data_IF_740227403687
#
_entry.id   IF_740227403687
#
_cell.length_a   1.000
_cell.length_b   1.000
_cell.length_c   1.000
_cell.angle_alpha   90.00
_cell.angle_beta   90.00
_cell.angle_gamma   90.00
#
_symmetry.space_group_name_H-M   'P 1'
#
loop_
_entity.id
_entity.type
_entity.pdbx_description
1 polymer ?
#
# COMPACT_ATOMS: atom_id res chain seq x y z
N UNK A 1 -23.09 75.82 24.59
CA UNK A 1 -21.96 74.68 23.90
C UNK A 1 -20.56 75.08 24.08
N UNK A 2 -20.27 74.18 25.07
CA UNK A 2 -19.93 72.69 25.01
C UNK A 2 -19.57 71.93 26.49
N UNK A 3 -20.56 71.10 27.03
CA UNK A 3 -20.29 70.43 28.38
C UNK A 3 -19.04 69.24 28.05
N UNK A 4 -17.93 69.43 28.58
CA UNK A 4 -16.48 68.62 28.27
C UNK A 4 -16.81 67.28 29.40
N UNK A 5 -16.89 66.42 28.39
CA UNK A 5 -17.44 65.15 29.26
C UNK A 5 -15.99 64.60 29.94
N UNK A 6 -16.63 63.93 31.49
CA UNK A 6 -15.62 64.27 32.39
C UNK A 6 -14.78 62.99 31.97
N UNK A 7 -13.10 63.19 31.81
CA UNK A 7 -12.62 62.44 31.40
C UNK A 7 -12.52 60.71 32.17
N UNK A 8 -12.91 61.09 33.24
CA UNK A 8 -13.32 59.43 33.93
C UNK A 8 -14.19 58.40 33.74
N UNK A 9 -15.09 59.72 33.45
CA UNK A 9 -16.41 58.97 32.77
C UNK A 9 -16.07 58.23 31.45
N UNK A 10 -15.37 58.74 30.64
CA UNK A 10 -15.11 58.10 29.34
C UNK A 10 -13.80 56.99 29.47
N UNK A 11 -13.36 57.31 30.37
CA UNK A 11 -12.51 55.65 30.53
C UNK A 11 -13.11 54.58 31.44
N UNK A 12 -14.15 54.97 32.20
CA UNK A 12 -15.01 53.96 32.51
C UNK A 12 -16.16 52.99 31.99
N UNK A 13 -16.19 54.29 30.50
CA UNK A 13 -17.12 53.70 29.51
C UNK A 13 -16.49 52.64 28.83
N UNK A 14 -15.56 52.91 28.23
CA UNK A 14 -14.36 52.25 27.58
C UNK A 14 -14.12 51.15 28.19
N UNK A 15 -13.57 50.88 29.52
CA UNK A 15 -13.48 49.52 30.57
C UNK A 15 -15.12 48.86 30.43
N UNK A 16 -15.77 49.30 30.77
CA UNK A 16 -17.41 48.64 30.39
C UNK A 16 -17.42 47.82 28.92
N UNK A 17 -17.24 48.30 27.43
CA UNK A 17 -17.16 48.41 26.53
C UNK A 17 -16.10 47.18 26.45
N UNK A 18 -14.75 46.96 27.06
CA UNK A 18 -13.99 46.38 26.28
C UNK A 18 -14.42 45.01 27.22
N UNK A 19 -14.98 45.05 28.35
CA UNK A 19 -15.71 43.89 29.37
C UNK A 19 -16.39 43.17 28.73
N UNK A 20 -17.71 43.75 27.93
CA UNK A 20 -18.85 43.45 27.51
C UNK A 20 -17.74 42.79 25.90
N UNK A 21 -17.22 43.40 25.07
CA UNK A 21 -16.45 42.88 24.07
C UNK A 21 -15.68 41.10 24.84
N UNK A 22 -15.07 41.38 25.78
CA UNK A 22 -13.98 40.34 26.10
C UNK A 22 -15.23 38.89 26.13
N UNK A 23 -16.56 39.19 27.07
CA UNK A 23 -17.21 38.02 27.39
C UNK A 23 -18.20 37.89 26.49
N UNK A 24 -18.34 38.66 25.24
CA UNK A 24 -19.40 38.36 24.34
C UNK A 24 -17.97 37.51 23.44
N UNK A 25 -17.01 37.45 23.24
CA UNK A 25 -15.72 37.17 22.29
C UNK A 25 -15.59 35.42 22.60
N UNK A 26 -15.60 35.40 24.38
CA UNK A 26 -15.47 34.09 24.45
C UNK A 26 -16.26 33.38 25.24
N UNK A 27 -17.51 34.07 24.69
CA UNK A 27 -19.22 33.16 24.67
C UNK A 27 -19.18 32.41 23.29
N UNK A 28 -18.82 33.49 22.31
CA UNK A 28 -18.70 33.02 21.04
C UNK A 28 -17.30 31.66 20.44
N UNK A 29 -16.13 32.11 21.26
CA UNK A 29 -15.50 31.07 21.03
C UNK A 29 -15.84 29.65 22.25
N UNK A 30 -16.52 29.56 23.03
CA UNK A 30 -17.35 28.65 23.84
C UNK A 30 -18.55 27.63 22.88
N UNK A 31 -19.28 28.60 22.25
CA UNK A 31 -20.21 28.16 21.60
C UNK A 31 -19.93 27.27 20.17
N UNK A 32 -18.82 27.95 19.87
CA UNK A 32 -17.84 27.48 18.61
C UNK A 32 -17.09 25.97 18.86
N UNK A 33 -16.97 26.06 20.12
CA UNK A 33 -16.02 24.42 20.87
C UNK A 33 -17.22 23.38 20.85
N UNK A 34 -18.35 24.13 21.60
CA UNK A 34 -19.50 23.18 21.92
C UNK A 34 -19.91 22.82 20.33
N UNK A 35 -20.02 23.42 19.25
CA UNK A 35 -20.46 23.08 18.25
C UNK A 35 -19.65 22.13 17.56
N UNK A 36 -18.48 22.33 17.75
CA UNK A 36 -17.61 21.28 17.03
C UNK A 36 -17.42 20.03 17.55
N UNK A 37 -17.58 20.34 18.84
CA UNK A 37 -17.71 18.55 19.66
C UNK A 37 -19.04 18.07 20.03
N UNK A 38 -20.05 18.63 19.24
CA UNK A 38 -21.39 17.82 18.97
C UNK A 38 -20.90 17.33 17.60
N UNK A 39 -20.68 18.08 16.33
CA UNK A 39 -20.37 17.21 15.05
C UNK A 39 -19.68 16.47 15.26
N UNK A 40 -18.61 16.44 15.73
CA UNK A 40 -17.08 15.03 15.84
C UNK A 40 -17.84 13.97 16.52
N UNK A 41 -19.11 14.37 17.28
CA UNK A 41 -20.05 12.67 18.17
C UNK A 41 -20.41 12.42 17.65
N UNK A 42 -21.50 12.86 16.16
CA UNK A 42 -22.59 12.55 15.37
C UNK A 42 -21.42 12.44 14.36
N UNK A 43 -20.16 13.01 13.62
CA UNK A 43 -19.36 11.84 12.75
C UNK A 43 -18.99 11.06 13.03
N UNK A 44 -18.16 10.71 14.47
CA UNK A 44 -17.67 9.64 14.89
C UNK A 44 -18.53 8.51 15.37
N UNK A 45 -19.76 9.21 15.28
CA UNK A 45 -21.68 7.48 15.68
C UNK A 45 -21.40 7.12 14.05
N UNK A 46 -21.47 8.12 13.21
CA UNK A 46 -22.06 7.50 11.64
C UNK A 46 -20.28 7.14 11.12
N UNK A 47 -19.66 7.22 11.35
CA UNK A 47 -18.01 6.13 11.34
C UNK A 47 -18.21 4.87 11.69
N UNK A 48 -18.57 5.10 13.09
CA UNK A 48 -18.50 3.88 13.66
C UNK A 48 -19.63 2.99 13.51
N UNK A 49 -20.94 3.39 12.69
CA UNK A 49 -22.23 2.80 11.87
C UNK A 49 -21.73 2.06 10.34
N UNK A 50 -20.94 2.81 9.86
CA UNK A 50 -20.37 2.43 8.59
C UNK A 50 -19.92 1.96 8.88
N UNK A 51 -18.83 1.51 9.98
CA UNK A 51 -17.62 0.15 10.13
C UNK A 51 -18.19 -0.77 10.65
N UNK A 52 -19.38 -0.44 11.94
CA UNK A 52 -20.19 -1.65 12.00
C UNK A 52 -21.73 -1.95 11.41
N UNK A 53 -21.52 -1.53 10.30
CA UNK A 53 -22.59 -1.87 9.33
C UNK A 53 -22.10 -3.34 8.73
N UNK A 54 -22.92 -4.34 9.21
CA UNK A 54 -22.25 -5.92 8.55
C UNK A 54 -22.36 -5.22 6.79
N UNK A 55 -21.01 -5.33 6.14
CA UNK A 55 -20.77 -5.31 4.58
C UNK A 55 -21.99 -6.53 4.07
N UNK A 56 -22.87 -6.23 3.68
CA UNK A 56 -24.26 -7.18 3.73
C UNK A 56 -23.95 -7.82 2.14
N UNK A 57 -23.00 -8.71 2.45
CA UNK A 57 -22.69 -9.66 1.51
C UNK A 57 -21.87 -10.82 1.26
N UNK A 58 -20.91 -10.08 2.09
CA UNK A 58 -19.36 -11.24 2.29
C UNK A 58 -18.74 -11.14 3.20
N UNK A 59 -19.74 -11.61 4.18
CA UNK A 59 -18.35 -11.55 5.90
C UNK A 59 -19.09 -12.59 6.77
N UNK A 60 -19.21 -13.50 6.49
CA UNK A 60 -19.64 -14.34 7.52
C UNK A 60 -18.61 -14.54 8.47
N UNK A 61 -19.15 -15.08 9.92
CA UNK A 61 -18.00 -14.68 10.76
C UNK A 61 -17.79 -16.00 11.06
N UNK A 62 -16.62 -16.23 9.93
CA UNK A 62 -15.58 -17.41 10.27
C UNK A 62 -14.61 -17.11 11.34
N UNK A 63 -15.02 -17.76 12.83
CA UNK A 63 -14.18 -18.09 13.25
C UNK A 63 -13.75 -19.03 13.53
N UNK A 64 -12.68 -19.52 12.55
CA UNK A 64 -11.91 -20.49 12.24
C UNK A 64 -10.50 -20.26 11.88
N UNK A 65 -10.09 -20.61 12.84
CA UNK A 65 -8.29 -20.72 12.66
C UNK A 65 -7.65 -20.85 11.89
N UNK A 66 -8.60 -21.89 10.70
CA UNK A 66 -8.12 -22.53 9.42
C UNK A 66 -8.31 -21.98 8.48
N UNK A 67 -8.81 -20.35 8.07
CA UNK A 67 -8.78 -19.67 7.45
C UNK A 67 -7.36 -19.21 7.09
N UNK A 68 -6.64 -19.70 5.70
CA UNK A 68 -5.20 -19.58 5.40
C UNK A 68 -5.52 -17.71 5.09
N UNK A 69 -4.48 -16.99 6.11
CA UNK A 69 -4.11 -15.52 5.33
C UNK A 69 -4.47 -15.07 3.92
N UNK A 70 -5.07 -14.18 3.28
CA UNK A 70 -5.47 -13.48 2.09
C UNK A 70 -4.66 -13.00 2.19
N UNK A 71 -3.43 -13.65 1.79
CA UNK A 71 -1.79 -12.61 0.90
C UNK A 71 -2.04 -12.31 -0.13
N UNK A 72 -2.10 -10.88 -0.43
CA UNK A 72 -2.43 -10.51 -2.14
C UNK A 72 -1.06 -10.24 -2.30
N UNK A 73 -0.39 -10.87 -3.83
CA UNK A 73 0.90 -11.07 -4.10
C UNK A 73 0.81 -10.15 -5.77
N UNK A 74 1.51 -9.46 -5.24
CA UNK A 74 1.60 -8.27 -6.83
C UNK A 74 2.11 -9.28 -8.10
N UNK A 75 1.35 -8.44 -9.01
CA UNK A 75 1.84 -8.93 -10.44
C UNK A 75 3.42 -8.74 -10.47
N UNK A 76 3.94 -9.69 -11.31
CA UNK A 76 5.38 -10.44 -11.55
C UNK A 76 5.26 -8.65 -12.50
N UNK A 77 6.29 -7.44 -12.37
CA UNK A 77 6.89 -6.84 -13.13
C UNK A 77 7.62 -7.22 -14.04
N UNK A 78 8.04 -6.51 -15.32
CA UNK A 78 8.64 -6.21 -16.09
C UNK A 78 10.34 -6.80 -15.65
N UNK A 79 10.80 -5.97 -14.47
CA UNK A 79 11.64 -5.84 -14.39
C UNK A 79 12.02 -6.95 -12.86
N UNK A 80 11.27 -8.02 -12.70
CA UNK A 80 11.54 -8.65 -11.59
C UNK A 80 11.96 -10.06 -12.32
N UNK A 81 13.06 -10.64 -11.27
CA UNK A 81 14.20 -11.72 -11.80
C UNK A 81 12.93 -12.75 -11.29
N UNK A 82 12.71 -13.41 -12.46
CA UNK A 82 11.94 -14.72 -12.87
C UNK A 82 11.72 -15.88 -11.33
N UNK A 83 13.02 -16.67 -11.66
CA UNK A 83 13.36 -17.57 -10.48
C UNK A 83 12.91 -17.05 -8.86
N UNK A 84 13.55 -15.70 -8.56
CA UNK A 84 13.49 -14.83 -7.27
C UNK A 84 11.62 -14.78 -7.34
N UNK A 85 10.78 -14.36 -8.40
CA UNK A 85 9.70 -14.19 -8.09
C UNK A 85 8.62 -15.54 -7.86
N UNK A 86 9.18 -16.63 -8.25
CA UNK A 86 8.58 -18.03 -8.44
C UNK A 86 8.84 -18.16 -6.97
N UNK A 87 10.02 -18.13 -6.45
CA UNK A 87 9.90 -18.73 -5.35
C UNK A 87 9.40 -18.01 -4.04
N UNK A 88 9.46 -16.65 -4.04
CA UNK A 88 8.79 -16.48 -3.31
C UNK A 88 7.00 -16.77 -3.46
N UNK A 89 6.68 -16.65 -4.56
CA UNK A 89 4.98 -16.93 -4.85
C UNK A 89 4.94 -18.61 -4.36
N UNK A 90 5.69 -19.54 -4.53
CA UNK A 90 6.09 -20.86 -3.68
C UNK A 90 6.10 -21.08 -2.12
N UNK A 91 6.96 -20.26 -1.89
CA UNK A 91 7.01 -19.66 0.08
C UNK A 91 5.58 -19.03 0.34
N UNK A 92 4.81 -18.36 -0.17
CA UNK A 92 3.91 -17.81 0.24
C UNK A 92 2.71 -18.91 -0.29
N UNK A 93 2.56 -19.43 -0.74
CA UNK A 93 1.73 -20.71 -1.22
C UNK A 93 1.85 -21.57 -0.56
N UNK A 94 2.78 -22.41 0.40
CA UNK A 94 3.29 -23.23 1.29
C UNK A 94 2.52 -22.57 2.02
N UNK A 95 3.12 -21.43 3.15
CA UNK A 95 2.75 -20.57 3.95
C UNK A 95 1.12 -20.43 3.98
N UNK A 96 0.79 -20.01 2.98
CA UNK A 96 -0.95 -20.36 3.22
C UNK A 96 -1.65 -21.71 3.16
N UNK A 97 -1.29 -22.26 2.81
CA UNK A 97 -1.57 -24.05 2.73
C UNK A 97 -1.98 -23.96 1.33
N UNK A 98 -2.05 -23.30 0.20
CA UNK A 98 -2.23 -23.65 -1.27
C UNK A 98 -2.46 -25.33 -1.79
N UNK A 99 -3.36 -26.03 -2.33
CA UNK A 99 -2.94 -27.11 -2.57
C UNK A 99 -2.38 -27.16 -3.98
N UNK A 100 -1.04 -27.84 -3.91
CA UNK A 100 -0.37 -27.51 -5.44
C UNK A 100 -1.11 -27.65 -6.75
N UNK A 101 -2.24 -28.33 -6.67
CA UNK A 101 -3.38 -28.02 -8.01
C UNK A 101 -3.63 -26.47 -8.25
N UNK A 102 -4.03 -25.65 -7.20
CA UNK A 102 -4.42 -24.31 -7.58
C UNK A 102 -2.98 -23.37 -7.65
N UNK A 103 -2.09 -23.36 -7.65
CA UNK A 103 -0.58 -22.69 -7.76
C UNK A 103 -0.64 -22.28 -9.47
N UNK A 104 -0.85 -22.99 -10.09
CA UNK A 104 -1.15 -22.61 -11.36
C UNK A 104 -2.45 -21.47 -11.85
N UNK A 105 -3.53 -21.74 -11.28
CA UNK A 105 -4.51 -21.09 -11.54
C UNK A 105 -4.05 -19.54 -11.06
N UNK A 106 -3.95 -19.56 -9.60
CA UNK A 106 -3.09 -18.61 -8.46
C UNK A 106 -2.10 -17.58 -9.53
N UNK A 107 -1.12 -18.33 -9.79
CA UNK A 107 0.09 -17.91 -10.82
C UNK A 107 -0.95 -16.85 -11.89
N UNK A 108 -1.31 -17.58 -12.24
CA UNK A 108 -1.60 -16.68 -14.20
C UNK A 108 -2.08 -15.60 -14.03
N UNK A 109 -3.09 -14.94 -12.85
CA UNK A 109 -3.70 -13.61 -12.93
C UNK A 109 -2.63 -12.74 -12.77
N UNK A 110 -1.22 -13.02 -11.50
CA UNK A 110 -0.58 -12.60 -11.87
C UNK A 110 1.28 -12.31 -12.38
N UNK A 111 1.06 -12.58 -13.70
CA UNK A 111 1.85 -12.98 -14.57
C UNK A 111 1.77 -11.80 -15.52
N UNK A 112 2.56 -11.23 -16.35
CA UNK A 112 2.57 -9.88 -17.24
C UNK A 112 3.36 -9.96 -18.09
N UNK A 113 3.34 -9.12 -18.99
CA UNK A 113 4.33 -9.33 -20.18
C UNK A 113 4.43 -10.40 -20.59
N UNK A 114 5.70 -10.56 -20.79
CA UNK A 114 6.48 -12.06 -21.66
C UNK A 114 6.11 -12.97 -21.20
N UNK A 115 6.37 -13.11 -19.35
CA UNK A 115 5.44 -14.43 -18.42
C UNK A 115 3.90 -14.66 -18.97
N UNK A 116 3.36 -13.53 -18.99
CA UNK A 116 1.94 -14.09 -19.69
C UNK A 116 1.87 -14.72 -21.16
N UNK A 117 2.78 -14.33 -21.73
CA UNK A 117 2.70 -14.98 -22.88
C UNK A 117 3.56 -16.33 -23.35
N UNK A 118 4.39 -16.73 -21.86
CA UNK A 118 4.89 -17.69 -21.93
C UNK A 118 3.85 -18.87 -21.63
N UNK A 119 2.81 -18.45 -20.87
CA UNK A 119 2.04 -19.11 -20.07
C UNK A 119 0.45 -19.29 -21.20
N UNK A 120 0.45 -18.18 -22.37
CA UNK A 120 -0.08 -18.57 -23.10
C UNK A 120 0.48 -19.40 -24.33
N UNK A 121 1.58 -19.61 -24.38
CA UNK A 121 2.46 -20.39 -25.33
C UNK A 121 2.09 -21.91 -24.83
N UNK A 122 1.25 -21.85 -23.90
CA UNK A 122 1.30 -23.83 -23.59
C UNK A 122 0.01 -24.41 -23.51
N UNK A 123 -0.18 -25.35 -24.13
CA UNK A 123 -1.54 -25.90 -24.17
C UNK A 123 -2.05 -25.19 -23.15
N UNK A 124 -3.57 -25.67 -22.75
CA UNK A 124 -4.56 -25.39 -22.22
C UNK A 124 -4.34 -26.42 -20.79
N UNK A 125 -4.61 -27.74 -21.11
CA UNK A 125 -3.96 -28.91 -20.01
C UNK A 125 -2.83 -28.64 -19.48
N UNK A 126 -1.99 -28.21 -20.13
CA UNK A 126 -0.62 -28.10 -19.37
C UNK A 126 -0.63 -25.86 -18.52
N UNK A 127 -1.25 -25.81 -19.07
CA UNK A 127 -1.38 -24.05 -18.53
C UNK A 127 -2.03 -24.45 -17.47
N UNK A 128 -2.53 -25.37 -16.84
CA UNK A 128 -3.10 -25.51 -15.50
C UNK A 128 -1.90 -26.55 -14.62
N UNK A 129 -1.48 -26.55 -14.97
CA UNK A 129 -0.09 -27.69 -14.37
C UNK A 129 1.08 -26.81 -14.00
N UNK A 130 1.23 -26.35 -12.31
CA UNK A 130 2.40 -25.34 -12.08
C UNK A 130 3.76 -25.76 -12.75
N UNK A 131 4.32 -27.27 -12.43
CA UNK A 131 5.69 -27.35 -13.19
C UNK A 131 5.67 -27.03 -14.65
N UNK A 132 5.08 -27.67 -15.75
CA UNK A 132 4.67 -26.51 -16.92
C UNK A 132 4.76 -25.54 -16.91
N UNK A 133 4.15 -24.75 -16.44
CA UNK A 133 4.00 -23.16 -16.10
C UNK A 133 5.46 -22.73 -15.99
N UNK A 134 5.68 -23.08 -15.04
CA UNK A 134 7.24 -22.26 -13.97
C UNK A 134 7.98 -22.75 -15.32
N UNK A 135 8.08 -23.86 -16.31
CA UNK A 135 9.03 -24.05 -17.07
C UNK A 135 9.22 -23.26 -18.06
N UNK A 136 8.10 -23.23 -18.99
CA UNK A 136 7.27 -21.83 -19.78
C UNK A 136 7.57 -20.57 -19.50
N UNK A 137 7.78 -20.34 -18.37
CA UNK A 137 7.91 -18.61 -18.04
C UNK A 137 9.37 -18.75 -18.12
N UNK A 138 10.33 -19.51 -17.03
CA UNK A 138 11.36 -19.76 -17.04
C UNK A 138 12.31 -19.71 -18.26
N UNK A 139 11.82 -20.70 -19.13
CA UNK A 139 12.53 -20.78 -20.57
C UNK A 139 12.30 -19.10 -21.29
N UNK A 140 11.39 -18.87 -21.65
CA UNK A 140 10.96 -17.99 -22.40
C UNK A 140 11.60 -16.67 -21.88
N UNK A 141 11.62 -16.44 -20.18
CA UNK A 141 12.45 -15.24 -19.75
C UNK A 141 14.00 -15.35 -19.78
N UNK A 142 14.56 -16.23 -19.29
CA UNK A 142 15.69 -17.32 -18.83
C UNK A 142 16.83 -17.50 -20.03
N UNK A 143 16.14 -17.11 -21.37
CA UNK A 143 16.72 -17.30 -22.76
C UNK A 143 16.41 -15.72 -23.62
N UNK A 144 15.64 -14.89 -23.07
CA UNK A 144 16.10 -13.75 -23.77
C UNK A 144 16.87 -12.91 -23.50
N UNK A 145 17.70 -11.92 -24.40
CA UNK A 145 18.60 -11.46 -24.35
C UNK A 145 18.29 -10.26 -23.05
N UNK A 146 17.51 -10.07 -22.60
CA UNK A 146 17.13 -9.51 -21.42
C UNK A 146 17.55 -9.99 -19.78
N UNK A 147 16.62 -11.16 -19.91
CA UNK A 147 17.16 -12.21 -18.68
C UNK A 147 19.28 -12.23 -18.82
N UNK A 148 19.50 -12.40 -20.14
CA UNK A 148 20.93 -12.77 -20.16
C UNK A 148 21.54 -11.23 -19.68
N UNK A 149 20.80 -10.13 -19.89
CA UNK A 149 21.66 -8.78 -19.93
C UNK A 149 20.92 -8.24 -18.18
N UNK A 150 20.36 -8.87 -17.40
CA UNK A 150 19.68 -8.58 -16.08
C UNK A 150 20.84 -9.44 -15.38
N UNK A 151 21.05 -10.73 -15.50
CA UNK A 151 22.25 -11.99 -14.82
C UNK A 151 23.14 -10.96 -14.96
N UNK A 152 23.52 -10.35 -16.06
CA UNK A 152 24.94 -9.80 -16.46
C UNK A 152 25.27 -8.83 -15.41
N UNK A 153 24.15 -7.51 -15.43
CA UNK A 153 24.28 -6.77 -14.29
C UNK A 153 24.18 -7.02 -13.18
N UNK A 154 23.84 -7.76 -12.88
CA UNK A 154 23.55 -8.23 -11.28
C UNK A 154 24.84 -9.24 -10.66
N UNK A 155 25.73 -9.89 -11.66
CA UNK A 155 27.12 -10.02 -11.30
C UNK A 155 28.00 -8.91 -10.66
N UNK A 156 28.06 -8.63 -9.69
CA UNK A 156 29.48 -7.57 -9.40
C UNK A 156 30.63 -7.49 -9.97
N UNK A 157 31.22 -6.79 -10.92
CA UNK A 157 32.39 -6.68 -11.53
C UNK A 157 33.20 -6.86 -10.27
N UNK A 158 33.92 -8.24 -10.44
CA UNK A 158 35.11 -8.80 -9.64
C UNK A 158 36.33 -8.01 -10.91
N UNK A 159 36.58 -6.46 -10.46
CA UNK A 159 37.30 -5.84 -11.23
C UNK A 159 38.86 -6.48 -10.81
N UNK A 160 39.59 -7.45 -10.56
CA UNK A 160 40.83 -7.81 -11.10
C UNK A 160 41.21 -7.44 -12.06
N UNK A 161 41.52 -6.28 -12.63
CA UNK A 161 42.52 -6.00 -13.78
C UNK A 161 43.83 -6.57 -13.45
N UNK A 162 44.06 -7.46 -14.13
CA UNK A 162 45.59 -7.82 -13.55
C UNK A 162 46.54 -7.07 -13.86
N UNK A 163 47.54 -6.51 -12.42
CA UNK A 163 48.48 -5.40 -12.58
C UNK A 163 49.13 -5.64 -13.90
N UNK A 164 49.36 -5.04 -14.73
CA UNK A 164 50.32 -5.40 -16.05
C UNK A 164 51.74 -4.99 -15.21
N UNK A 165 52.17 -6.39 -15.51
CA UNK A 165 53.89 -6.28 -15.47
C UNK A 165 54.55 -5.82 -16.19
N UNK A 166 54.70 -4.40 -15.91
CA UNK A 166 55.74 -3.76 -16.61
C UNK A 166 57.15 -4.42 -16.37
N UNK A 167 57.46 -4.71 -17.65
CA UNK A 167 59.09 -4.96 -17.60
C UNK A 167 59.80 -3.84 -17.44
N UNK A 168 60.67 -3.95 -16.36
CA UNK A 168 61.90 -3.47 -16.26
C UNK A 168 63.25 -4.32 -15.53
N UNK A 169 64.47 -3.47 -15.56
CA UNK A 169 64.89 -2.47 -16.09
C UNK A 169 65.30 -2.77 -17.49
#
# INVERSE_FOLDING_TARGET
MTEGESPLGQALQRLALMQESTTALQRQQSEALLEIASSQREDRALLRELLQRPAAREAEPVTNPARPPQIALQKMSADDDPEAYLDIFEGTAAACGWPEEEWAVRLLPLLAGEAQLAAHSLPASDRHEYKQLRRAILDRLGSTPEGHRRRFRALPFRGRWPPLLLPGP
#
